data_IF_201227817385
#
_entry.id   IF_201227817385
#
_cell.length_a   1.000
_cell.length_b   1.000
_cell.length_c   1.000
_cell.angle_alpha   90.00
_cell.angle_beta   90.00
_cell.angle_gamma   90.00
#
_symmetry.space_group_name_H-M   'P 1'
#
loop_
_entity.id
_entity.type
_entity.pdbx_description
1 polymer ?
#
# COMPACT_ATOMS: atom_id res chain seq x y z
N UNK A 1 13.84 4.63 17.09
CA UNK A 1 13.20 3.77 16.39
C UNK A 1 14.31 3.70 15.07
N UNK A 2 14.18 2.64 14.42
CA UNK A 2 15.01 2.65 12.98
C UNK A 2 14.49 2.68 11.87
N UNK A 3 15.56 3.20 11.22
CA UNK A 3 15.01 3.58 9.75
C UNK A 3 14.37 2.74 9.25
N UNK A 4 12.98 2.82 8.85
CA UNK A 4 11.93 1.94 8.09
C UNK A 4 12.62 2.08 6.77
N UNK A 5 13.28 2.72 5.74
CA UNK A 5 14.33 2.01 4.66
C UNK A 5 15.33 0.96 4.69
N UNK A 6 15.71 1.40 6.02
CA UNK A 6 17.22 0.27 6.13
C UNK A 6 15.87 -1.28 6.52
N UNK A 7 14.78 -1.30 6.87
CA UNK A 7 13.95 -2.63 7.25
C UNK A 7 13.58 -2.93 6.11
N UNK A 8 13.27 -2.39 4.97
CA UNK A 8 12.86 -2.73 3.53
C UNK A 8 13.77 -3.10 2.61
N UNK A 9 14.91 -2.29 2.31
CA UNK A 9 15.94 -2.74 1.79
C UNK A 9 17.36 -3.63 1.91
N UNK A 10 17.25 -3.60 3.61
CA UNK A 10 18.84 -4.26 4.13
C UNK A 10 18.54 -4.86 5.31
N UNK A 11 17.01 -5.29 5.42
CA UNK A 11 16.52 -6.40 6.47
C UNK A 11 17.83 -7.68 7.23
N UNK A 12 18.63 -8.05 6.44
CA UNK A 12 19.69 -9.08 6.67
C UNK A 12 20.65 -8.46 7.13
N UNK A 13 20.93 -7.15 6.45
CA UNK A 13 22.08 -6.64 7.53
C UNK A 13 21.86 -5.60 9.26
N UNK A 14 20.80 -5.20 9.28
CA UNK A 14 19.78 -5.23 10.24
C UNK A 14 20.30 -6.26 11.47
N UNK A 15 19.10 -7.16 11.16
CA UNK A 15 19.45 -8.36 11.42
C UNK A 15 20.94 -9.11 12.27
N UNK A 16 21.74 -8.99 11.49
CA UNK A 16 23.57 -9.11 11.51
C UNK A 16 24.09 -7.91 12.64
N UNK A 17 23.58 -7.04 12.27
CA UNK A 17 23.83 -5.59 13.52
C UNK A 17 23.41 -5.87 15.01
N UNK A 18 22.30 -6.41 14.84
CA UNK A 18 21.31 -6.45 16.04
C UNK A 18 21.73 -7.83 16.66
N UNK A 19 22.28 -8.65 15.90
CA UNK A 19 22.62 -10.04 16.44
C UNK A 19 23.90 -9.77 17.43
N UNK A 20 24.83 -9.14 17.40
CA UNK A 20 25.97 -8.61 17.95
C UNK A 20 25.74 -7.78 19.24
N UNK A 21 24.06 -6.98 19.47
CA UNK A 21 23.61 -7.01 20.63
C UNK A 21 23.17 -7.90 21.02
N UNK A 22 22.92 -9.16 20.89
CA UNK A 22 22.71 -10.22 21.86
C UNK A 22 21.13 -9.82 21.11
N UNK A 23 20.45 -9.38 19.98
CA UNK A 23 19.04 -9.57 19.45
C UNK A 23 18.51 -10.11 18.75
N UNK A 24 17.86 -10.81 18.77
CA UNK A 24 17.52 -11.86 17.37
C UNK A 24 16.13 -11.37 16.87
N UNK A 25 16.49 -10.55 15.83
CA UNK A 25 15.51 -10.23 14.71
C UNK A 25 14.37 -11.36 14.11
N UNK A 26 13.53 -11.28 14.09
CA UNK A 26 12.29 -12.48 13.69
C UNK A 26 12.32 -11.71 12.30
N UNK A 27 12.76 -12.06 11.11
CA UNK A 27 13.37 -11.43 9.54
C UNK A 27 11.64 -12.26 9.02
N UNK A 28 11.89 -13.23 9.28
CA UNK A 28 10.30 -13.87 8.29
C UNK A 28 9.49 -13.07 8.67
N UNK A 29 8.43 -12.77 10.26
CA UNK A 29 7.52 -12.17 10.15
C UNK A 29 7.70 -11.01 9.77
N UNK A 30 8.94 -9.71 9.59
CA UNK A 30 9.07 -8.78 9.00
C UNK A 30 8.86 -8.31 7.52
N UNK A 31 9.24 -9.72 6.63
CA UNK A 31 8.94 -10.05 5.61
C UNK A 31 7.73 -10.25 5.05
N UNK A 32 6.72 -10.86 5.90
CA UNK A 32 5.56 -10.99 5.46
C UNK A 32 4.72 -9.91 5.65
N UNK A 33 4.92 -9.49 6.63
CA UNK A 33 4.56 -8.12 7.03
C UNK A 33 4.54 -6.76 6.03
N UNK A 34 5.99 -6.71 5.74
CA UNK A 34 6.14 -5.54 4.57
C UNK A 34 5.89 -6.23 3.26
N UNK A 35 5.27 -7.76 3.14
CA UNK A 35 4.49 -7.98 1.95
C UNK A 35 3.00 -7.43 1.80
N UNK A 36 2.52 -7.79 2.91
CA UNK A 36 1.31 -7.74 3.35
C UNK A 36 0.95 -5.97 3.32
N UNK A 37 1.96 -5.23 3.54
CA UNK A 37 1.95 -3.51 3.69
C UNK A 37 1.84 -3.34 1.93
N UNK A 38 2.82 -3.84 1.37
CA UNK A 38 3.10 -3.55 -0.07
C UNK A 38 1.34 -3.28 -0.70
N UNK A 39 0.82 -4.87 -0.52
CA UNK A 39 -0.11 -5.27 -1.59
C UNK A 39 -1.34 -4.15 -1.34
N UNK A 40 -1.48 -4.27 0.31
CA UNK A 40 -2.21 -3.04 0.92
C UNK A 40 -2.49 -1.58 -0.12
N UNK A 41 -1.15 -1.05 0.14
CA UNK A 41 -0.97 -0.21 -0.09
C UNK A 41 -0.95 -0.01 -2.20
N UNK A 42 -0.82 -0.83 -2.69
CA UNK A 42 -1.84 -1.18 -3.79
C UNK A 42 -2.86 -0.82 -4.51
N UNK A 43 -3.74 -1.59 -3.43
CA UNK A 43 -5.01 -1.89 -3.83
C UNK A 43 -5.47 -0.61 -3.22
N UNK A 44 -4.83 0.23 -2.31
CA UNK A 44 -5.47 1.42 -1.95
C UNK A 44 -5.36 2.47 -3.10
N UNK A 45 -4.26 2.34 -3.57
CA UNK A 45 -3.48 3.06 -5.07
C UNK A 45 -4.80 2.78 -6.26
N UNK A 46 -5.27 1.76 -6.48
CA UNK A 46 -6.07 1.17 -7.49
C UNK A 46 -7.46 1.40 -7.01
N UNK A 47 -7.87 1.47 -5.89
CA UNK A 47 -9.34 1.64 -5.33
C UNK A 47 -9.65 3.13 -5.51
N UNK A 48 -8.76 4.01 -5.08
CA UNK A 48 -8.25 5.79 -5.09
C UNK A 48 -8.46 6.09 -6.58
N UNK A 49 -7.76 5.36 -7.69
CA UNK A 49 -7.49 5.81 -8.83
C UNK A 49 -8.90 5.76 -9.54
N UNK A 50 -9.86 4.02 -9.52
CA UNK A 50 -11.35 3.85 -9.42
C UNK A 50 -12.30 4.45 -9.11
N UNK A 51 -12.18 5.21 -7.98
CA UNK A 51 -12.95 6.08 -7.39
C UNK A 51 -12.57 7.64 -7.97
N UNK A 52 -11.72 8.17 -8.34
CA UNK A 52 -11.70 9.59 -9.18
C UNK A 52 -12.27 9.33 -10.19
N UNK A 53 -11.92 7.95 -11.30
CA UNK A 53 -12.53 7.25 -12.68
C UNK A 53 -13.84 7.38 -12.66
N UNK A 54 -14.44 6.99 -12.06
CA UNK A 54 -15.71 7.15 -11.55
C UNK A 54 -16.68 8.44 -11.80
N UNK A 55 -15.78 9.11 -10.65
CA UNK A 55 -16.64 10.41 -10.14
C UNK A 55 -16.50 11.33 -11.59
N UNK A 56 -15.45 11.63 -12.17
CA UNK A 56 -15.01 11.94 -13.56
C UNK A 56 -16.20 11.93 -14.18
N UNK A 57 -16.52 10.01 -14.76
CA UNK A 57 -17.65 9.87 -15.78
C UNK A 57 -19.13 10.18 -15.17
N UNK A 58 -18.93 10.65 -13.54
CA UNK A 58 -20.55 10.80 -13.18
C UNK A 58 -20.38 12.69 -13.43
N UNK A 59 -19.38 13.37 -13.79
CA UNK A 59 -19.42 14.73 -14.07
C UNK A 59 -19.91 14.71 -15.67
N UNK A 60 -18.95 13.89 -16.16
CA UNK A 60 -19.70 14.55 -17.47
C UNK A 60 -20.81 13.75 -17.66
N UNK A 61 -21.25 12.50 -17.37
CA UNK A 61 -22.49 12.29 -17.31
C UNK A 61 -23.55 12.97 -16.80
N UNK A 62 -23.61 14.08 -16.18
CA UNK A 62 -24.40 14.87 -15.59
C UNK A 62 -24.38 15.87 -16.48
N UNK A 63 -23.30 16.39 -16.85
CA UNK A 63 -23.25 17.75 -17.76
C UNK A 63 -24.20 17.01 -19.34
N UNK A 64 -23.73 16.15 -19.62
CA UNK A 64 -24.73 15.52 -20.94
C UNK A 64 -26.18 15.19 -20.77
N UNK A 65 -26.86 15.41 -18.98
CA UNK A 65 -28.21 15.14 -18.95
C UNK A 65 -28.50 13.39 -18.97
N UNK A 66 -27.28 12.83 -18.92
CA UNK A 66 -27.35 11.12 -18.60
C UNK A 66 -28.05 10.75 -17.36
N UNK A 67 -28.30 9.54 -17.50
CA UNK A 67 -28.49 9.08 -15.81
C UNK A 67 -27.49 8.83 -15.30
N UNK A 68 -27.22 8.85 -14.10
CA UNK A 68 -25.94 8.55 -13.66
C UNK A 68 -26.11 7.25 -12.38
N UNK A 69 -27.49 6.60 -12.35
CA UNK A 69 -27.12 5.45 -11.55
C UNK A 69 -26.79 4.28 -11.80
N UNK A 70 -26.73 4.14 -12.78
CA UNK A 70 -25.66 2.74 -13.58
C UNK A 70 -24.12 3.26 -13.14
N UNK A 71 -23.53 4.33 -12.58
CA UNK A 71 -22.02 4.20 -12.28
C UNK A 71 -21.67 4.61 -10.67
N UNK A 72 -23.04 4.82 -10.24
CA UNK A 72 -23.07 4.96 -8.54
C UNK A 72 -23.22 3.63 -8.14
N UNK A 73 -23.02 2.50 -8.55
CA UNK A 73 -22.45 1.13 -7.91
C UNK A 73 -21.31 0.93 -7.88
#
# INVERSE_FOLDING_TARGET
MLDPKLIRNELGMVAKRLKVKNFELNVEQLKEWEGARKDLQLDTEKLQNERNSKSKLIGEAKSQGKDVSAILT
#
